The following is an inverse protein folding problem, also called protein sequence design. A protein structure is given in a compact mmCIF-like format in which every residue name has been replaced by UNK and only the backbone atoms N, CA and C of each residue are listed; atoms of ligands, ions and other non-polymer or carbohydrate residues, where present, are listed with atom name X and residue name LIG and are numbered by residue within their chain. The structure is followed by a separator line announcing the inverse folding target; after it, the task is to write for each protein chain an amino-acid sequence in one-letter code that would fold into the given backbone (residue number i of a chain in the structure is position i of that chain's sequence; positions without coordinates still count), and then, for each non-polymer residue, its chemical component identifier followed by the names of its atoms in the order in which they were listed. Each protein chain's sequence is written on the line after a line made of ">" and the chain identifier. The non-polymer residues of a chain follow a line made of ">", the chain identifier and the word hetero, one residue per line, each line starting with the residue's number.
data_IF_583582267241
#
_entry.id   IF_583582267241
#
_cell.length_a   1.000
_cell.length_b   1.000
_cell.length_c   1.000
_cell.angle_alpha   90.00
_cell.angle_beta   90.00
_cell.angle_gamma   90.00
#
_symmetry.space_group_name_H-M   'P 1'
#
loop_
_entity.id
_entity.type
_entity.pdbx_description
1 polymer ?
#
# COMPACT_ATOMS: atom_id res chain seq x y z
N UNK A 1 19.10 7.25 -3.24
CA UNK A 1 17.95 8.89 -3.79
C UNK A 1 17.31 9.70 -2.60
N UNK A 2 17.18 11.05 -3.16
CA UNK A 2 16.34 12.07 -2.66
C UNK A 2 15.12 11.81 -2.19
N UNK A 3 14.75 11.28 -0.94
CA UNK A 3 13.62 11.33 -1.02
C UNK A 3 12.90 12.13 -0.04
N UNK A 4 12.20 13.04 -1.61
CA UNK A 4 11.41 14.61 -0.90
C UNK A 4 12.49 15.53 -0.42
N UNK A 5 12.09 16.58 -1.15
CA UNK A 5 12.75 17.90 -1.38
C UNK A 5 12.23 18.80 0.59
N UNK A 6 11.86 18.33 1.26
CA UNK A 6 12.20 18.83 2.76
C UNK A 6 13.05 18.54 3.71
N UNK A 7 14.37 19.37 3.25
CA UNK A 7 15.54 19.29 4.01
C UNK A 7 15.16 18.71 6.17
N UNK A 8 15.69 18.03 5.81
CA UNK A 8 16.17 18.11 7.60
C UNK A 8 14.88 17.25 8.87
N UNK A 9 13.96 16.96 7.92
CA UNK A 9 12.73 16.07 8.52
C UNK A 9 13.48 14.86 8.09
N UNK A 10 12.74 13.57 9.68
CA UNK A 10 13.56 12.31 9.66
C UNK A 10 12.92 11.65 8.29
N UNK A 11 12.15 12.24 7.82
CA UNK A 11 10.72 11.25 6.71
C UNK A 11 11.74 11.33 5.56
N UNK A 12 12.69 12.44 5.30
CA UNK A 12 13.51 12.17 4.47
C UNK A 12 14.77 11.39 3.99
N UNK A 13 14.74 10.87 5.37
CA UNK A 13 16.01 9.72 5.58
C UNK A 13 15.67 8.22 5.47
N UNK A 14 16.01 7.49 4.53
CA UNK A 14 15.75 6.05 4.33
C UNK A 14 15.64 5.13 5.49
N UNK A 15 16.70 5.66 6.46
CA UNK A 15 16.64 4.51 7.35
C UNK A 15 15.24 4.53 8.78
N UNK A 16 15.07 5.71 8.41
CA UNK A 16 14.18 6.00 9.52
C UNK A 16 12.64 6.27 8.79
N UNK A 17 12.44 6.15 7.37
CA UNK A 17 10.92 6.65 7.26
C UNK A 17 11.33 5.91 5.51
N UNK A 18 10.16 5.43 4.77
CA UNK A 18 10.07 4.97 3.55
C UNK A 18 9.77 6.28 2.27
N UNK A 19 9.89 7.36 3.46
CA UNK A 19 9.63 8.65 2.20
C UNK A 19 8.06 8.76 1.73
N UNK A 20 7.87 9.45 1.39
CA UNK A 20 6.48 10.71 0.80
C UNK A 20 5.82 9.06 0.36
N UNK A 21 5.97 8.37 -0.27
CA UNK A 21 4.90 7.39 -0.92
C UNK A 21 4.68 6.25 0.49
N UNK A 22 5.40 6.38 1.47
CA UNK A 22 4.42 5.54 2.36
C UNK A 22 3.91 6.60 3.52
N UNK A 23 4.24 7.65 3.68
CA UNK A 23 3.69 8.69 4.47
C UNK A 23 2.47 9.00 3.90
N UNK A 24 2.27 10.08 2.88
CA UNK A 24 1.18 10.77 2.15
C UNK A 24 0.34 9.82 1.15
N UNK A 25 1.65 8.87 0.43
CA UNK A 25 0.65 7.93 -0.33
C UNK A 25 -0.11 6.49 0.80
N UNK A 26 0.60 6.51 1.83
CA UNK A 26 -0.52 5.48 2.53
C UNK A 26 -1.91 5.78 2.58
N UNK A 27 -2.26 7.30 2.58
CA UNK A 27 -3.25 7.95 3.00
C UNK A 27 -4.16 7.84 1.61
N UNK A 28 -3.34 7.87 0.68
CA UNK A 28 -4.13 8.00 -0.92
C UNK A 28 -4.34 6.46 -1.44
N UNK A 29 -3.51 5.67 -1.36
CA UNK A 29 -3.56 4.55 -1.55
C UNK A 29 -4.19 3.35 -0.67
N UNK A 30 -4.47 3.98 0.76
CA UNK A 30 -5.33 3.46 1.82
C UNK A 30 -7.02 3.95 1.26
N UNK A 31 -7.24 4.99 0.63
CA UNK A 31 -8.45 5.84 0.00
C UNK A 31 -8.66 5.26 -0.75
N UNK A 32 -7.72 5.05 -1.74
CA UNK A 32 -8.39 3.71 -3.10
C UNK A 32 -8.97 2.74 -3.10
N UNK A 33 -7.51 1.76 -2.43
CA UNK A 33 -8.25 0.55 -1.91
C UNK A 33 -9.67 -0.02 -1.45
N UNK A 34 -9.99 1.45 -0.72
CA UNK A 34 -11.06 1.45 0.03
C UNK A 34 -11.92 1.73 -0.84
N UNK A 35 -12.02 2.58 -1.64
CA UNK A 35 -13.26 2.93 -2.48
C UNK A 35 -13.62 2.34 -3.50
N UNK A 36 -12.45 1.22 -4.30
CA UNK A 36 -12.89 0.39 -5.13
C UNK A 36 -12.92 -0.99 -4.40
N UNK A 37 -12.52 -1.37 -2.88
CA UNK A 37 -13.43 -3.15 -2.46
C UNK A 37 -12.25 -3.61 -2.96
N UNK A 38 -10.89 -3.31 -3.00
CA UNK A 38 -9.45 -4.05 -2.96
C UNK A 38 -8.80 -4.39 -1.61
N UNK A 39 -9.60 -3.94 -0.30
CA UNK A 39 -8.53 -3.72 1.10
C UNK A 39 -8.74 -5.21 1.57
N UNK A 40 -9.26 -6.16 0.96
CA UNK A 40 -8.91 -7.52 1.36
C UNK A 40 -7.84 -8.39 0.65
N UNK A 41 -7.60 -7.54 -0.42
CA UNK A 41 -6.65 -7.95 -2.03
C UNK A 41 -4.95 -7.33 -1.77
N UNK A 42 -3.86 -7.99 -1.80
CA UNK A 42 -2.84 -7.53 -2.46
C UNK A 42 -3.40 -7.16 -4.51
N UNK A 43 -2.24 -6.20 -4.27
CA UNK A 43 -1.84 -6.73 -6.04
C UNK A 43 -0.60 -7.83 -6.31
N UNK A 44 -1.00 -8.62 -7.59
CA UNK A 44 -0.27 -9.51 -8.00
C UNK A 44 0.58 -8.80 -8.85
N UNK A 45 0.41 -8.06 -9.61
CA UNK A 45 1.21 -7.30 -10.69
C UNK A 45 1.69 -6.07 -10.62
N UNK A 46 2.71 -5.51 -10.14
CA UNK A 46 3.27 -4.01 -10.20
C UNK A 46 4.24 -3.69 -11.64
N UNK A 47 3.49 -3.18 -12.56
CA UNK A 47 4.73 -2.88 -13.35
C UNK A 47 5.07 -1.24 -13.58
N UNK A 48 5.96 -1.21 -13.92
CA UNK A 48 6.91 -0.04 -14.27
C UNK A 48 6.91 0.57 -15.59
N UNK A 49 6.17 1.75 -15.42
CA UNK A 49 6.35 2.78 -16.72
C UNK A 49 7.51 3.98 -16.92
N UNK A 50 7.89 3.91 -17.81
CA UNK A 50 8.33 5.33 -18.17
C UNK A 50 8.14 6.14 -19.26
N UNK A 51 7.39 6.97 -19.47
CA UNK A 51 6.44 7.78 -20.71
C UNK A 51 7.13 9.03 -20.61
N UNK A 52 7.68 9.90 -21.82
CA UNK A 52 8.64 11.17 -21.79
C UNK A 52 8.76 11.70 -20.69
N UNK A 53 9.87 10.76 -20.11
CA UNK A 53 10.50 11.26 -18.71
C UNK A 53 9.78 11.03 -17.93
N UNK A 54 8.45 10.90 -17.58
CA UNK A 54 7.79 10.54 -16.57
C UNK A 54 7.39 9.51 -16.10
N UNK A 55 7.65 8.97 -14.75
CA UNK A 55 7.60 7.32 -14.27
C UNK A 55 6.69 7.53 -13.62
N UNK A 56 6.22 6.27 -13.63
CA UNK A 56 4.83 5.63 -12.67
C UNK A 56 4.36 4.27 -12.29
N UNK A 57 4.26 4.12 -11.73
CA UNK A 57 3.58 2.59 -11.43
C UNK A 57 2.22 2.19 -11.45
N UNK A 58 1.86 1.15 -11.80
CA UNK A 58 0.19 0.02 -12.18
C UNK A 58 0.53 -0.94 -11.35
N UNK A 59 -0.48 -1.07 -10.45
CA UNK A 59 -0.44 -2.47 -9.45
C UNK A 59 -2.70 -2.79 -9.69
N UNK A 60 -1.89 -4.23 -10.04
CA UNK A 60 -3.40 -4.78 -10.99
C UNK A 60 -3.30 -6.03 -9.85
N UNK A 61 -5.15 -5.80 -9.61
CA UNK A 61 -5.39 -6.79 -8.55
C UNK A 61 -6.32 -7.86 -9.42
N UNK A 62 -6.15 -8.92 -8.52
CA UNK A 62 -6.96 -10.38 -9.11
C UNK A 62 -8.02 -10.07 -9.79
N UNK A 63 -8.79 -9.23 -9.09
CA UNK A 63 -10.08 -9.17 -9.70
C UNK A 63 -10.39 -7.77 -11.13
N UNK A 64 -9.61 -7.61 -11.22
CA UNK A 64 -9.57 -6.76 -12.60
C UNK A 64 -9.38 -5.17 -12.39
N UNK A 65 -9.23 -4.94 -11.08
CA UNK A 65 -8.54 -3.39 -10.53
C UNK A 65 -7.31 -3.19 -10.79
N UNK A 66 -7.20 -2.03 -11.50
CA UNK A 66 -5.96 -1.48 -11.76
C UNK A 66 -6.22 -0.23 -10.95
N UNK A 67 -4.58 0.01 -9.69
CA UNK A 67 -4.64 1.55 -9.18
C UNK A 67 -3.09 2.14 -9.97
N UNK A 68 -2.96 3.24 -10.66
CA UNK A 68 -2.16 4.05 -10.91
C UNK A 68 -1.86 5.01 -10.56
N UNK A 69 0.02 5.31 -9.94
CA UNK A 69 0.45 6.34 -9.27
C UNK A 69 1.13 6.79 -10.32
N UNK A 70 1.40 8.22 -10.50
CA UNK A 70 1.48 9.33 -10.88
C UNK A 70 1.56 9.20 -12.69
N UNK A 71 0.85 8.79 -13.33
CA UNK A 71 0.79 8.80 -15.24
C UNK A 71 0.31 9.79 -15.46
N UNK A 72 0.96 9.87 -16.78
CA UNK A 72 1.18 11.33 -17.16
C UNK A 72 -0.05 12.05 -17.75
N UNK A 73 -0.59 13.57 -17.71
CA UNK A 73 -1.64 13.90 -17.58
C UNK A 73 -3.14 13.59 -17.06
N UNK A 74 -2.74 13.28 -15.24
CA UNK A 74 -3.19 13.16 -14.88
C UNK A 74 -3.89 13.12 -13.37
N UNK A 75 -4.20 13.17 -12.37
CA UNK A 75 -4.48 12.98 -11.13
C UNK A 75 -3.15 11.97 -10.41
N UNK A 76 -2.82 12.33 -9.25
CA UNK A 76 -1.29 11.35 -8.85
C UNK A 76 -1.97 10.28 -8.58
N UNK A 77 -3.36 9.81 -8.42
CA UNK A 77 -3.78 8.30 -8.37
C UNK A 77 -4.46 8.17 -9.31
N UNK A 78 -5.00 7.30 -10.20
CA UNK A 78 -6.25 7.03 -11.08
C UNK A 78 -6.24 5.06 -10.39
N UNK A 79 -7.44 4.93 -11.00
CA UNK A 79 -8.04 3.81 -10.45
C UNK A 79 -8.76 3.19 -11.60
N UNK A 80 -8.13 2.53 -12.23
CA UNK A 80 -9.48 1.88 -13.57
C UNK A 80 -9.61 0.25 -13.05
N UNK A 81 -10.77 0.02 -13.70
CA UNK A 81 -11.66 -1.24 -13.38
C UNK A 81 -12.55 -1.50 -14.63
N UNK A 82 -12.92 -2.68 -14.49
CA UNK A 82 -13.99 -3.63 -15.08
C UNK A 82 -15.52 -1.95 -14.71
N UNK A 83 -16.40 -1.91 -15.57
CA UNK A 83 -17.22 -1.11 -15.33
C UNK A 83 -18.27 -1.57 -14.21
N UNK A 84 -17.83 -1.46 -13.26
CA UNK A 84 -19.10 -2.29 -12.30
C UNK A 84 -19.66 -1.21 -11.56
N UNK A 85 -20.45 -1.45 -10.54
CA UNK A 85 -21.15 -0.35 -9.31
C UNK A 85 -19.56 0.45 -8.99
N UNK A 86 -19.87 1.54 -9.00
CA UNK A 86 -19.50 2.87 -8.12
C UNK A 86 -19.51 2.52 -6.84
N UNK A 87 -19.16 1.62 -5.79
CA UNK A 87 -19.31 1.74 -4.53
C UNK A 87 -19.59 3.34 -3.95
N UNK A 88 -20.94 3.61 -3.18
CA UNK A 88 -20.81 4.85 -2.47
C UNK A 88 -19.79 4.98 -1.55
N UNK A 89 -18.88 5.40 -1.31
CA UNK A 89 -17.48 5.65 -0.49
C UNK A 89 -18.49 5.70 1.27
N UNK A 90 -19.57 6.60 1.21
CA UNK A 90 -20.70 6.49 2.23
C UNK A 90 -20.93 4.94 2.90
N UNK A 91 -21.06 4.23 2.29
CA UNK A 91 -21.27 2.99 1.78
C UNK A 91 -20.56 2.04 3.04
N UNK A 92 -19.76 2.55 3.16
CA UNK A 92 -18.64 1.72 4.21
C UNK A 92 -19.11 1.56 5.18
N UNK A 93 -19.06 0.47 6.22
CA UNK A 93 -19.45 0.02 7.65
C UNK A 93 -18.25 0.94 8.37
N UNK A 94 -19.26 1.75 9.39
CA UNK A 94 -18.86 2.10 9.95
C UNK A 94 -18.87 0.94 11.68
N UNK A 95 -17.65 1.43 12.52
CA UNK A 95 -17.92 0.91 13.71
C UNK A 95 -18.76 2.02 14.43
N UNK A 96 -20.13 1.14 15.03
CA UNK A 96 -21.01 1.72 16.14
C UNK A 96 -21.32 1.81 16.99
N UNK A 97 -20.27 0.73 17.64
CA UNK A 97 -20.25 1.00 19.20
C UNK A 97 -19.37 2.04 19.69
N UNK A 98 -19.73 2.36 21.28
CA UNK A 98 -19.11 3.69 21.80
C UNK A 98 -17.74 3.22 21.68
N UNK A 99 -16.92 4.70 21.41
CA UNK A 99 -15.60 4.89 21.71
C UNK A 99 -14.94 4.93 20.50
N UNK A 100 -15.76 4.71 19.30
CA UNK A 100 -14.89 4.43 18.60
C UNK A 100 -13.80 3.64 17.62
N UNK A 101 -13.10 3.80 17.21
CA UNK A 101 -11.88 2.82 17.00
C UNK A 101 -11.61 2.10 18.10
N UNK A 102 -11.12 3.19 18.95
CA UNK A 102 -10.54 2.90 20.45
C UNK A 102 -11.90 1.59 20.95
N UNK A 103 -13.16 2.17 21.51
CA UNK A 103 -13.95 1.39 21.84
C UNK A 103 -13.83 -0.46 21.32
N UNK A 104 -14.03 -0.38 19.97
CA UNK A 104 -13.48 -1.55 19.20
C UNK A 104 -12.40 -2.46 19.07
N UNK A 105 -11.38 -1.76 19.36
CA UNK A 105 -10.05 -2.27 19.73
C UNK A 105 -10.19 -2.70 21.50
N UNK A 106 -11.19 -2.11 22.52
CA UNK A 106 -10.89 -2.81 23.73
C UNK A 106 -11.87 -4.08 23.80
N UNK A 107 -12.80 -3.73 22.79
CA UNK A 107 -13.47 -5.00 22.79
C UNK A 107 -13.25 -6.05 22.69
N UNK A 108 -12.69 -6.35 21.81
CA UNK A 108 -12.00 -6.95 20.59
C UNK A 108 -11.07 -7.63 21.53
N UNK A 109 -10.10 -7.08 22.18
CA UNK A 109 -9.30 -7.56 23.55
C UNK A 109 -9.79 -8.38 24.82
N UNK A 110 -11.18 -8.19 25.10
CA UNK A 110 -12.01 -8.64 26.07
C UNK A 110 -12.29 -9.90 25.82
N UNK A 111 -13.27 -9.82 24.43
CA UNK A 111 -13.86 -10.83 23.38
C UNK A 111 -13.03 -11.81 23.07
N UNK A 112 -11.82 -11.01 22.56
CA UNK A 112 -10.98 -12.44 21.29
C UNK A 112 -11.93 -12.28 19.84
N UNK A 113 -12.29 -11.55 19.93
CA UNK A 113 -13.28 -11.11 18.16
C UNK A 113 -12.15 -9.92 17.95
N UNK A 114 -12.34 -10.20 15.75
CA UNK A 114 -11.38 -9.63 15.25
C UNK A 114 -12.02 -8.43 15.21
N UNK A 115 -11.12 -7.29 15.04
CA UNK A 115 -11.29 -5.79 15.07
C UNK A 115 -11.98 -6.11 13.66
N UNK A 116 -13.08 -4.22 13.87
CA UNK A 116 -13.63 -4.18 12.50
C UNK A 116 -12.82 -3.13 12.03
N UNK A 117 -11.63 -2.70 12.28
CA UNK A 117 -10.10 -2.67 11.22
C UNK A 117 -8.76 -3.29 11.94
N UNK A 118 -9.28 -4.55 11.27
CA UNK A 118 -8.22 -5.71 11.29
C UNK A 118 -6.68 -5.51 10.95
N UNK A 119 -5.91 -6.02 11.58
CA UNK A 119 -4.38 -5.69 10.82
C UNK A 119 -4.10 -6.75 9.62
N UNK A 120 -4.89 -7.19 9.09
CA UNK A 120 -4.61 -7.48 7.92
C UNK A 120 -5.12 -6.51 6.67
N UNK A 121 -6.23 -6.02 7.12
CA UNK A 121 -6.87 -4.83 6.31
C UNK A 121 -5.54 -3.74 6.15
N UNK A 122 -4.91 -3.59 7.21
CA UNK A 122 -3.96 -2.65 7.84
C UNK A 122 -2.53 -2.76 6.74
N UNK A 123 -2.54 -4.29 6.79
CA UNK A 123 -1.26 -4.47 6.14
C UNK A 123 -1.49 -4.47 4.51
N UNK A 124 -2.49 -4.98 4.19
CA UNK A 124 -2.89 -4.82 2.44
C UNK A 124 -3.03 -3.68 2.19
N UNK A 125 -3.34 -2.07 2.57
CA UNK A 125 -3.60 -1.10 2.32
C UNK A 125 -2.12 -0.40 2.71
N UNK A 126 -1.09 -0.70 3.42
CA UNK A 126 -0.08 -0.42 3.40
C UNK A 126 1.14 -1.45 2.57
N UNK A 127 0.99 -2.35 2.43
CA UNK A 127 1.55 -2.72 1.09
C UNK A 127 1.73 -2.72 -0.40
N UNK A 128 0.42 -1.92 -0.74
CA UNK A 128 0.28 -1.37 -1.56
C UNK A 128 1.53 -0.12 -2.30
N UNK A 129 1.41 0.81 -1.52
CA UNK A 129 2.16 1.89 -1.17
C UNK A 129 4.09 1.65 -1.40
N UNK A 130 4.26 0.26 -0.25
CA UNK A 130 5.62 -0.25 -0.04
C UNK A 130 5.78 -0.97 -1.83
N UNK A 131 4.83 -1.58 -2.18
CA UNK A 131 5.34 -2.45 -3.12
C UNK A 131 5.52 -1.58 -4.97
N UNK A 132 4.87 -0.37 -4.45
CA UNK A 132 5.42 0.74 -5.49
C UNK A 132 6.33 1.81 -5.17
N UNK A 133 6.67 1.88 -3.90
CA UNK A 133 8.11 2.23 -4.21
C UNK A 133 9.07 1.30 -4.16
N UNK A 134 9.04 0.24 -3.88
CA UNK A 134 10.35 -1.23 -4.64
C UNK A 134 10.11 -1.03 -6.08
N UNK A 135 8.76 -0.85 -6.66
CA UNK A 135 9.16 -0.80 -8.09
C UNK A 135 9.74 0.34 -8.86
N UNK A 136 9.58 1.67 -8.01
CA UNK A 136 10.26 2.88 -8.71
C UNK A 136 11.82 2.90 -8.15
N UNK A 137 11.98 2.25 -6.99
CA UNK A 137 13.10 2.01 -6.54
C UNK A 137 14.69 1.50 -7.68
N UNK A 138 14.07 0.03 -7.97
CA UNK A 138 14.34 -1.05 -9.06
C UNK A 138 13.98 -0.89 -10.36
N UNK A 139 13.11 0.53 -10.88
CA UNK A 139 13.03 0.90 -11.83
C UNK A 139 12.62 -0.42 -13.32
N UNK A 140 11.93 -1.35 -12.38
CA UNK A 140 11.15 -2.65 -13.37
C UNK A 140 10.12 -3.10 -12.67
N UNK A 141 9.06 -3.80 -13.36
CA UNK A 141 8.14 -4.74 -13.10
C UNK A 141 8.22 -5.49 -12.52
N UNK A 142 7.44 -6.05 -11.32
CA UNK A 142 7.61 -6.84 -10.40
C UNK A 142 6.51 -7.92 -9.98
N UNK A 143 6.25 -9.14 -9.81
CA UNK A 143 5.31 -9.72 -9.64
C UNK A 143 5.45 -10.35 -8.07
N UNK A 144 4.12 -10.19 -7.33
CA UNK A 144 4.21 -10.32 -6.18
C UNK A 144 3.08 -12.17 -5.82
N UNK A 145 3.70 -12.53 -5.02
CA UNK A 145 3.10 -14.11 -4.94
C UNK A 145 2.49 -13.86 -3.08
N UNK A 146 1.56 -13.39 -3.76
CA UNK A 146 0.60 -13.70 -2.29
C UNK A 146 0.31 -14.88 -1.08
N UNK A 147 0.08 -15.85 -1.64
CA UNK A 147 0.34 -17.64 -0.98
C UNK A 147 1.82 -17.44 -0.04
N UNK A 148 2.86 -16.95 -0.78
CA UNK A 148 4.16 -16.89 -0.39
C UNK A 148 4.66 -15.69 0.36
N UNK A 149 3.80 -14.40 0.05
CA UNK A 149 4.17 -13.21 0.24
C UNK A 149 5.40 -12.68 0.25
N UNK A 150 6.12 -13.14 -0.82
CA UNK A 150 7.14 -12.80 -1.57
C UNK A 150 6.86 -11.93 -2.85
N UNK A 151 8.07 -11.54 -3.73
CA UNK A 151 8.26 -11.10 -4.90
C UNK A 151 8.47 -12.68 -5.72
N UNK A 152 7.76 -13.02 -6.64
CA UNK A 152 7.94 -14.35 -7.42
C UNK A 152 9.50 -13.51 -7.58
N UNK A 153 10.41 -15.15 -7.90
CA UNK A 153 11.89 -15.13 -8.36
C UNK A 153 12.88 -13.89 -8.26
N UNK A 154 12.53 -12.79 -7.25
CA UNK A 154 13.53 -10.99 -7.17
C UNK A 154 13.57 -11.66 -6.04
N UNK A 155 14.92 -12.17 -5.68
CA UNK A 155 15.72 -12.01 -4.43
C UNK A 155 16.34 -10.37 -4.02
N UNK A 156 15.97 -9.90 -5.43
CA UNK A 156 16.66 -8.41 -5.44
C UNK A 156 15.30 -7.14 -4.41
N UNK A 157 14.16 -7.53 -5.19
CA UNK A 157 12.82 -6.97 -4.43
C UNK A 157 12.61 -7.77 -3.16
N UNK A 158 12.76 -9.03 -2.91
CA UNK A 158 12.50 -9.51 -1.66
C UNK A 158 13.29 -9.10 -0.54
N UNK A 159 14.82 -8.40 -0.54
CA UNK A 159 15.79 -8.19 0.33
C UNK A 159 14.98 -6.54 0.74
N UNK A 160 14.08 -6.14 -0.26
CA UNK A 160 13.97 -4.42 -0.18
C UNK A 160 12.28 -4.93 0.84
N UNK A 161 11.28 -5.64 1.37
CA UNK A 161 10.63 -5.95 2.06
C UNK A 161 10.85 -6.03 3.28
N UNK A 162 12.03 -6.09 3.63
CA UNK A 162 12.99 -6.00 5.54
C UNK A 162 14.22 -5.09 5.35
N UNK A 163 14.35 -4.88 6.63
CA UNK A 163 15.10 -3.78 6.62
C UNK A 163 16.77 -4.32 7.17
N UNK A 164 17.57 -4.35 7.03
CA UNK A 164 18.68 -5.01 7.89
C UNK A 164 18.30 -4.63 9.47
N UNK A 165 18.17 -5.57 10.50
CA UNK A 165 18.24 -5.55 11.69
C UNK A 165 19.43 -5.61 12.64
N UNK A 166 19.87 -4.54 13.45
CA UNK A 166 20.72 -4.67 14.37
C UNK A 166 20.64 -5.86 15.44
N UNK A 167 21.50 -6.04 15.98
CA UNK A 167 22.08 -7.32 17.22
C UNK A 167 21.16 -6.76 18.39
N UNK A 168 20.70 -7.22 18.91
CA UNK A 168 20.47 -8.66 19.44
C UNK A 168 18.78 -8.47 18.93
N UNK A 169 18.28 -8.05 17.72
CA UNK A 169 16.71 -7.76 17.53
C UNK A 169 17.03 -8.26 16.43
N UNK A 170 17.53 -9.32 15.80
CA UNK A 170 17.08 -10.15 14.64
C UNK A 170 15.53 -11.36 14.66
N UNK A 171 14.68 -10.89 13.86
CA UNK A 171 13.61 -12.16 14.17
C UNK A 171 13.84 -12.96 13.08
#
# INVERSE_FOLDING_TARGET
>A
GNFGTGGGSWRSYADYSGGGMTDWGAHHFGGATFAVDVRELQPTDITFHEENGTKYVSLAFPNGVTITHNKPGKENLQVEGTPGEKRDPKAVPAYKGEGGIYGDFIECVKTREKPFRDIELAVNSVAVSHFATIAYELQRSLKWDTAKQEFAGDAEANRLCDRPRREPWQL
#
